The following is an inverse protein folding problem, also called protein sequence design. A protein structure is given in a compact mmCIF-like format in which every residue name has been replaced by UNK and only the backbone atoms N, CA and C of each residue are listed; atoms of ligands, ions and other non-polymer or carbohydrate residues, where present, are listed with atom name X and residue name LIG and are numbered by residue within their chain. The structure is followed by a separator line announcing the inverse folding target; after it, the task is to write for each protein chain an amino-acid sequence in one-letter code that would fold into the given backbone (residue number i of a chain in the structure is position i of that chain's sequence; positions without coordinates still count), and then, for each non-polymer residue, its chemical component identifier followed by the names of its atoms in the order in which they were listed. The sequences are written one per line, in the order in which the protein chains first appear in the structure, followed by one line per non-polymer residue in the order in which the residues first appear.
data_IF_152061554143
#
_entry.id   IF_152061554143
#
_cell.length_a   1.000
_cell.length_b   1.000
_cell.length_c   1.000
_cell.angle_alpha   90.00
_cell.angle_beta   90.00
_cell.angle_gamma   90.00
#
_symmetry.space_group_name_H-M   'P 1'
#
loop_
_entity.id
_entity.type
_entity.pdbx_description
1 polymer ?
#
# COMPACT_ATOMS: atom_id res chain seq x y z
N UNK A 1 17.78 -2.65 -12.72
CA UNK A 1 16.47 -1.44 -12.40
C UNK A 1 16.77 -0.66 -11.88
N UNK A 2 17.04 0.74 -12.32
CA UNK A 2 16.74 1.96 -11.01
C UNK A 2 15.55 1.48 -10.06
N UNK A 3 15.99 2.34 -8.55
CA UNK A 3 14.42 2.79 -8.09
C UNK A 3 13.39 3.25 -8.59
N UNK A 4 13.37 3.90 -9.08
CA UNK A 4 12.52 5.05 -10.42
C UNK A 4 11.75 3.98 -10.82
N UNK A 5 12.70 2.76 -11.56
CA UNK A 5 12.25 2.10 -12.26
C UNK A 5 11.13 0.89 -11.85
N UNK A 6 11.66 0.47 -10.41
CA UNK A 6 10.85 -0.35 -9.42
C UNK A 6 9.65 0.81 -8.90
N UNK A 7 9.65 2.07 -8.58
CA UNK A 7 8.44 2.30 -8.04
C UNK A 7 7.37 2.81 -9.25
N UNK A 8 8.02 2.37 -10.57
CA UNK A 8 6.84 2.89 -11.67
C UNK A 8 6.39 1.15 -11.72
N UNK A 9 7.06 0.13 -11.80
CA UNK A 9 6.66 -0.93 -11.73
C UNK A 9 5.41 -1.89 -10.75
N UNK A 10 6.11 -0.57 -9.59
CA UNK A 10 4.76 -0.94 -8.51
C UNK A 10 3.34 -0.12 -8.85
N UNK A 11 4.00 0.80 -8.86
CA UNK A 11 2.41 2.05 -9.54
C UNK A 11 1.60 1.08 -10.51
N UNK A 12 2.54 0.20 -11.52
CA UNK A 12 1.70 -0.38 -12.56
C UNK A 12 0.73 -0.87 -11.79
N UNK A 13 1.35 -1.93 -11.27
CA UNK A 13 1.05 -3.08 -10.18
C UNK A 13 -0.51 -2.82 -9.81
N UNK A 14 -0.43 -1.93 -8.73
CA UNK A 14 -1.09 -0.82 -8.15
C UNK A 14 -2.91 -0.46 -9.68
N UNK A 15 -2.36 0.10 -10.25
CA UNK A 15 -3.89 0.47 -11.27
C UNK A 15 -4.30 -0.86 -12.03
N UNK A 16 -3.31 -2.02 -12.07
CA UNK A 16 -3.98 -3.46 -12.46
C UNK A 16 -4.73 -3.87 -11.33
N UNK A 17 -4.53 -3.89 -10.32
CA UNK A 17 -5.20 -3.98 -8.79
C UNK A 17 -6.60 -3.14 -8.84
N UNK A 18 -6.50 -1.94 -9.32
CA UNK A 18 -7.56 -0.72 -9.61
C UNK A 18 -8.48 -1.43 -10.49
N UNK A 19 -8.17 -1.82 -11.57
CA UNK A 19 -8.79 -2.20 -12.38
C UNK A 19 -9.68 -3.29 -12.42
N UNK A 20 -9.01 -4.36 -11.59
CA UNK A 20 -9.59 -5.31 -11.29
C UNK A 20 -10.66 -5.37 -10.31
N UNK A 21 -10.79 -4.80 -9.28
CA UNK A 21 -11.64 -3.96 -8.49
C UNK A 21 -12.63 -3.20 -9.41
N UNK A 22 -12.41 -2.71 -10.71
CA UNK A 22 -13.74 -2.14 -11.06
C UNK A 22 -14.10 -3.31 -12.44
N UNK A 23 -13.61 -4.17 -12.31
CA UNK A 23 -14.29 -5.13 -13.46
C UNK A 23 -14.59 -6.66 -12.56
N UNK A 24 -14.02 -6.87 -11.86
CA UNK A 24 -14.63 -8.12 -11.35
C UNK A 24 -15.40 -7.56 -10.82
N UNK A 25 -16.84 -8.13 -11.14
CA UNK A 25 -18.24 -7.87 -10.72
C UNK A 25 -18.19 -8.16 -8.63
N UNK A 26 -17.66 -9.43 -8.38
CA UNK A 26 -17.91 -9.72 -7.08
C UNK A 26 -16.74 -7.83 -5.91
N UNK A 27 -16.13 -7.91 -6.27
CA UNK A 27 -15.16 -7.59 -5.78
C UNK A 27 -15.59 -5.67 -6.19
N UNK A 28 -16.26 -5.42 -7.29
CA UNK A 28 -16.85 -4.19 -7.56
C UNK A 28 -18.36 -3.98 -6.40
N UNK A 29 -18.72 -5.30 -6.61
CA UNK A 29 -19.93 -4.71 -5.56
C UNK A 29 -19.65 -4.40 -4.19
N UNK A 30 -18.60 -5.38 -3.71
CA UNK A 30 -17.98 -5.22 -2.14
C UNK A 30 -17.65 -4.05 -2.19
N UNK A 31 -16.47 -3.17 -3.27
CA UNK A 31 -15.92 -1.83 -3.36
C UNK A 31 -17.19 -0.73 -3.31
N UNK A 32 -17.70 -1.02 -3.70
CA UNK A 32 -19.13 0.26 -3.77
C UNK A 32 -19.79 0.25 -2.40
N UNK A 33 -20.07 -0.96 -1.97
CA UNK A 33 -21.03 -1.62 -0.50
C UNK A 33 -19.75 -0.51 0.70
N UNK A 34 -18.97 -0.68 0.39
CA UNK A 34 -17.40 -0.45 1.60
C UNK A 34 -17.38 1.26 1.18
N UNK A 35 -17.30 1.54 -0.07
CA UNK A 35 -17.59 3.28 -0.12
C UNK A 35 -18.58 3.61 0.33
N UNK A 36 -19.94 3.34 0.52
CA UNK A 36 -21.24 3.70 0.89
C UNK A 36 -21.28 3.57 2.60
N UNK A 37 -20.42 2.49 2.88
CA UNK A 37 -20.64 2.72 4.40
C UNK A 37 -19.66 3.40 5.44
N UNK A 38 -18.23 4.09 4.24
CA UNK A 38 -18.00 5.57 5.01
C UNK A 38 -18.28 6.41 4.57
N UNK A 39 -19.91 6.76 3.90
CA UNK A 39 -20.06 7.76 3.52
C UNK A 39 -19.49 8.27 2.79
N UNK A 40 -19.03 7.70 1.75
CA UNK A 40 -18.33 8.48 -0.03
C UNK A 40 -18.67 8.69 -0.47
N UNK A 41 -19.02 10.27 -0.99
CA UNK A 41 -20.26 10.85 -1.64
C UNK A 41 -19.14 11.77 -2.72
N UNK A 42 -19.16 11.62 -3.68
CA UNK A 42 -18.75 12.92 -4.39
C UNK A 42 -16.90 12.79 -4.67
N UNK A 43 -16.63 11.78 -4.36
CA UNK A 43 -14.85 11.47 -4.20
C UNK A 43 -13.81 12.00 -4.95
N UNK A 44 -13.11 12.77 -4.87
CA UNK A 44 -11.79 13.13 -5.86
C UNK A 44 -11.04 11.95 -6.03
N UNK A 45 -10.41 11.90 -7.12
CA UNK A 45 -9.26 10.57 -7.08
C UNK A 45 -8.08 10.69 -5.96
N UNK A 46 -7.90 12.13 -5.82
CA UNK A 46 -6.89 11.68 -4.20
C UNK A 46 -7.25 11.25 -3.03
N UNK A 47 -8.91 11.42 -2.71
CA UNK A 47 -9.03 10.53 -1.50
C UNK A 47 -9.90 9.01 -1.72
N UNK A 48 -9.52 9.21 -3.17
CA UNK A 48 -10.18 7.33 -3.59
C UNK A 48 -8.86 6.34 -3.65
N UNK A 49 -7.79 6.91 -4.11
CA UNK A 49 -6.36 6.48 -3.41
C UNK A 49 -5.95 6.10 -2.36
N UNK A 50 -6.58 6.64 -1.07
CA UNK A 50 -6.38 7.14 -0.17
C UNK A 50 -7.51 5.82 0.64
N UNK A 51 -8.44 5.77 -0.16
CA UNK A 51 -9.64 4.62 0.25
C UNK A 51 -9.15 2.87 0.36
N UNK A 52 -8.44 3.13 -1.17
CA UNK A 52 -8.35 2.32 -2.14
C UNK A 52 -7.23 1.18 -1.61
N UNK A 53 -6.03 1.38 -1.39
CA UNK A 53 -4.63 0.59 -0.60
C UNK A 53 -5.12 0.22 0.49
N UNK A 54 -5.84 0.57 1.49
CA UNK A 54 -6.29 -0.19 2.62
C UNK A 54 -7.63 -0.87 2.24
N UNK A 55 -8.64 -0.63 1.55
CA UNK A 55 -9.20 -1.70 0.88
C UNK A 55 -8.11 -2.84 0.75
N UNK A 56 -7.64 -2.73 -0.45
CA UNK A 56 -7.14 -3.99 -0.89
C UNK A 56 -5.92 -4.52 -0.15
N UNK A 57 -5.59 -3.89 1.23
CA UNK A 57 -4.79 -5.36 1.98
C UNK A 57 -5.43 -5.39 2.70
N UNK A 58 -6.75 -4.68 3.63
CA UNK A 58 -6.97 -5.67 4.32
C UNK A 58 -8.37 -5.95 4.85
N UNK A 59 -9.28 -5.84 3.50
CA UNK A 59 -10.38 -6.66 3.19
C UNK A 59 -10.52 -7.83 2.76
N UNK A 60 -11.31 -8.50 3.13
CA UNK A 60 -11.55 -10.14 2.77
C UNK A 60 -13.17 -10.25 2.53
N UNK A 61 -13.37 -11.09 1.21
CA UNK A 61 -14.32 -11.68 0.79
C UNK A 61 -14.44 -12.89 0.91
N UNK A 62 -15.42 -13.89 1.37
CA UNK A 62 -15.01 -15.07 1.72
C UNK A 62 -13.94 -15.76 1.85
N UNK A 63 -13.37 -15.28 3.08
CA UNK A 63 -11.90 -15.25 3.55
C UNK A 63 -10.89 -15.45 2.63
N UNK A 64 -10.91 -14.56 1.99
CA UNK A 64 -9.58 -14.16 0.83
C UNK A 64 -9.27 -12.43 0.76
N UNK A 65 -8.44 -12.44 0.71
CA UNK A 65 -8.08 -11.02 0.25
C UNK A 65 -8.59 -10.48 -1.19
N UNK A 66 -8.38 -9.30 -1.29
CA UNK A 66 -8.49 -9.45 -2.65
C UNK A 66 -7.17 -9.15 -3.47
N UNK A 67 -6.24 -8.75 -2.95
CA UNK A 67 -4.48 -9.46 -3.35
C UNK A 67 -4.82 -10.58 -3.75
N UNK A 68 -5.47 -11.43 -2.85
CA UNK A 68 -4.84 -13.01 -3.09
C UNK A 68 -6.08 -13.30 -4.72
N UNK A 69 -7.36 -12.87 -4.20
CA UNK A 69 -8.20 -13.05 -5.69
C UNK A 69 -8.13 -12.19 -6.64
N UNK A 70 -6.66 -11.13 -6.61
CA UNK A 70 -6.36 -10.36 -8.05
C UNK A 70 -5.39 -11.83 -8.51
N UNK A 71 -4.29 -12.25 -7.79
CA UNK A 71 -3.12 -13.41 -7.90
C UNK A 71 -4.30 -14.11 -8.64
N UNK A 72 -5.25 -14.90 -8.17
CA UNK A 72 -6.10 -16.47 -8.40
C UNK A 72 -6.40 -16.05 -10.21
N UNK A 73 -7.08 -14.99 -10.45
CA UNK A 73 -7.51 -14.16 -11.81
C UNK A 73 -6.56 -13.71 -12.43
N UNK A 74 -4.78 -13.13 -12.44
CA UNK A 74 -4.66 -12.57 -12.74
C UNK A 74 -2.71 -13.09 -13.09
N UNK A 75 -2.62 -14.13 -12.31
CA UNK A 75 -1.74 -14.61 -11.85
C UNK A 75 -0.62 -13.70 -11.29
N UNK A 76 0.47 -14.55 -10.36
CA UNK A 76 1.00 -13.89 -9.69
C UNK A 76 2.57 -13.35 -10.22
N UNK A 77 3.19 -12.31 -9.34
CA UNK A 77 4.31 -11.08 -10.08
C UNK A 77 5.00 -11.12 -8.51
N UNK A 78 6.53 -10.79 -8.55
CA UNK A 78 7.36 -10.71 -7.42
C UNK A 78 6.52 -9.29 -6.47
N UNK A 79 5.77 -8.26 -7.18
CA UNK A 79 5.37 -7.22 -6.51
C UNK A 79 3.83 -7.75 -5.96
N UNK A 80 2.96 -8.71 -6.56
CA UNK A 80 1.82 -9.02 -6.00
C UNK A 80 2.30 -9.66 -4.80
N UNK A 81 3.01 -10.69 -4.82
CA UNK A 81 3.40 -11.44 -3.45
C UNK A 81 3.87 -10.65 -2.35
N UNK A 82 4.69 -9.62 -2.91
CA UNK A 82 4.99 -8.63 -1.88
C UNK A 82 4.25 -7.95 -0.70
N UNK A 83 3.02 -7.69 -2.08
CA UNK A 83 1.92 -6.75 -1.22
C UNK A 83 1.22 -7.72 -0.24
N UNK A 84 1.25 -8.70 -0.76
CA UNK A 84 0.30 -10.03 0.06
C UNK A 84 0.92 -10.16 1.66
N UNK A 85 2.33 -9.77 1.35
CA UNK A 85 3.18 -10.10 3.00
C UNK A 85 3.46 -9.10 2.87
N UNK A 86 2.57 -7.68 2.85
CA UNK A 86 2.92 -6.33 3.53
C UNK A 86 2.54 -6.71 5.47
N UNK A 87 3.81 -5.75 5.88
CA UNK A 87 3.76 -5.74 6.85
C UNK A 87 2.93 -4.24 7.58
N UNK A 88 1.93 -4.41 8.50
CA UNK A 88 1.16 -3.54 9.23
C UNK A 88 2.22 -3.14 10.62
N UNK A 89 2.65 -2.19 10.84
CA UNK A 89 2.81 -2.07 12.52
C UNK A 89 3.03 -0.52 12.57
N UNK A 90 3.22 0.05 14.03
CA UNK A 90 3.83 1.12 14.23
C UNK A 90 5.18 1.09 14.42
N UNK A 91 5.67 2.09 13.71
CA UNK A 91 7.06 2.62 13.98
C UNK A 91 7.01 3.94 14.38
N UNK A 92 8.59 4.23 14.73
CA UNK A 92 8.96 5.18 15.30
C UNK A 92 9.97 5.74 13.87
N UNK A 93 9.79 7.28 13.43
CA UNK A 93 10.80 7.76 12.34
C UNK A 93 12.04 8.00 13.39
N UNK A 94 12.86 7.45 12.68
CA UNK A 94 14.18 7.37 13.08
C UNK A 94 14.88 8.70 12.28
N UNK A 95 14.79 8.98 11.19
CA UNK A 95 15.33 9.69 10.34
C UNK A 95 14.54 9.87 8.72
N UNK A 96 14.54 10.86 8.53
CA UNK A 96 13.87 11.81 7.16
C UNK A 96 15.45 11.88 6.09
N UNK A 97 15.12 10.36 5.11
CA UNK A 97 16.07 10.34 4.22
C UNK A 97 15.28 11.29 2.71
N UNK A 98 16.34 11.37 1.55
CA UNK A 98 15.90 12.16 0.65
C UNK A 98 14.57 11.40 0.16
N UNK A 99 14.69 10.28 -0.05
CA UNK A 99 13.42 9.46 -0.82
C UNK A 99 12.90 8.68 0.18
N UNK A 100 12.81 8.57 1.44
CA UNK A 100 12.22 7.44 2.27
C UNK A 100 12.37 8.04 3.81
N UNK A 101 12.44 6.97 4.52
CA UNK A 101 12.61 7.33 6.09
C UNK A 101 13.28 6.01 6.76
N UNK A 102 14.23 6.29 7.97
CA UNK A 102 14.87 5.66 8.29
C UNK A 102 13.43 4.68 9.41
N UNK A 103 12.85 3.61 9.89
CA UNK A 103 11.70 3.51 10.68
C UNK A 103 12.12 2.42 11.50
N UNK A 104 11.42 2.74 12.68
CA UNK A 104 12.29 1.57 14.15
C UNK A 104 10.95 0.62 13.62
N UNK A 105 10.36 -0.47 13.85
CA UNK A 105 9.38 -1.17 13.91
C UNK A 105 9.21 -1.25 15.46
N UNK A 106 7.80 -0.52 16.26
CA UNK A 106 7.90 -0.71 17.71
C UNK A 106 7.48 -1.97 18.02
N UNK A 107 7.09 -3.00 17.16
CA UNK A 107 6.54 -4.75 17.65
C UNK A 107 8.00 -5.65 17.44
N UNK A 108 8.12 -5.60 16.32
CA UNK A 108 9.04 -6.36 16.46
C UNK A 108 11.16 -6.29 16.53
N UNK A 109 11.33 -4.67 16.80
CA UNK A 109 12.59 -4.16 17.36
C UNK A 109 13.11 -3.79 16.20
N UNK A 110 13.03 -4.09 15.27
CA UNK A 110 13.81 -4.45 13.93
C UNK A 110 13.65 -2.47 13.20
N UNK A 111 14.59 -1.68 12.74
CA UNK A 111 15.04 -0.90 11.55
C UNK A 111 14.76 -1.18 10.41
N UNK A 112 14.16 -0.19 9.47
CA UNK A 112 13.98 -0.54 8.18
C UNK A 112 14.84 0.99 7.67
N UNK A 113 14.75 0.55 6.68
CA UNK A 113 15.40 2.14 5.79
C UNK A 113 14.26 1.29 4.48
N UNK A 114 13.31 2.86 4.36
CA UNK A 114 12.02 2.38 3.82
C UNK A 114 12.19 4.07 2.64
N UNK A 115 11.87 3.70 1.13
CA UNK A 115 11.76 4.21 -0.17
C UNK A 115 10.45 4.53 0.28
N UNK A 116 10.02 5.66 -0.20
CA UNK A 116 8.70 6.01 -0.62
C UNK A 116 7.94 6.28 -2.12
N UNK A 117 7.40 5.14 -2.00
CA UNK A 117 6.46 5.13 -3.41
C UNK A 117 6.10 7.05 -4.08
N UNK A 118 5.67 7.52 -3.06
CA UNK A 118 4.98 9.47 -3.17
C UNK A 118 6.18 10.21 -2.76
N UNK A 119 5.85 11.02 -3.36
CA UNK A 119 6.87 12.46 -2.99
C UNK A 119 6.86 12.85 -1.74
N UNK A 120 8.54 12.76 -1.48
CA UNK A 120 8.66 13.72 0.09
C UNK A 120 7.77 14.36 0.74
N UNK A 121 7.63 15.58 -0.49
CA UNK A 121 7.35 17.17 -0.05
C UNK A 121 5.90 16.55 0.20
N UNK A 122 4.96 15.43 -0.06
CA UNK A 122 4.01 15.05 0.41
C UNK A 122 3.29 14.92 1.50
N UNK A 123 4.75 14.40 2.68
CA UNK A 123 4.78 14.63 3.98
C UNK A 123 5.47 15.30 5.20
N UNK A 124 4.48 16.57 4.45
CA UNK A 124 4.68 17.91 5.45
C UNK A 124 4.74 17.92 7.12
N UNK A 125 5.22 18.23 8.08
CA UNK A 125 4.47 18.22 9.45
C UNK A 125 4.81 16.64 9.85
N UNK A 126 6.05 16.05 9.22
CA UNK A 126 6.54 14.70 9.39
C UNK A 126 7.77 14.96 9.82
N UNK A 127 8.50 14.98 11.14
CA UNK A 127 9.72 15.20 11.53
C UNK A 127 10.23 13.51 12.48
N UNK A 128 11.61 13.36 12.72
CA UNK A 128 12.19 12.15 13.06
C UNK A 128 11.30 12.48 14.87
N UNK A 129 11.16 11.34 15.55
CA UNK A 129 10.92 11.11 16.56
C UNK A 129 9.19 10.87 17.02
N UNK A 130 8.89 10.98 15.90
CA UNK A 130 7.15 10.90 15.47
C UNK A 130 7.01 9.45 15.82
N UNK A 131 5.38 8.68 15.74
CA UNK A 131 5.09 7.48 15.38
C UNK A 131 3.82 7.83 14.39
N UNK A 132 4.30 6.77 13.74
CA UNK A 132 3.71 6.70 12.55
C UNK A 132 2.69 4.96 12.33
N UNK A 133 1.57 5.23 11.87
CA UNK A 133 1.31 3.23 11.72
C UNK A 133 1.14 3.73 10.20
N UNK A 134 2.21 2.25 9.53
CA UNK A 134 2.28 2.33 8.21
C UNK A 134 2.36 1.05 7.67
N UNK A 135 2.28 0.92 6.69
CA UNK A 135 2.52 -0.68 6.01
C UNK A 135 3.73 -0.65 4.88
N UNK A 136 4.01 -1.38 5.34
CA UNK A 136 6.09 -1.46 4.52
C UNK A 136 5.99 -3.05 3.65
N UNK A 137 6.14 -3.29 2.65
CA UNK A 137 6.69 -4.27 1.69
C UNK A 137 7.77 -3.91 1.25
N UNK A 138 8.39 -5.36 1.26
CA UNK A 138 9.69 -5.72 0.53
C UNK A 138 9.75 -6.28 -1.10
N UNK A 139 10.52 -5.53 -1.76
CA UNK A 139 10.71 -6.32 -3.31
C UNK A 139 12.23 -5.83 -3.79
N UNK A 140 12.28 -6.94 -4.39
CA UNK A 140 13.83 -7.22 -4.70
C UNK A 140 15.38 -7.01 -3.58
N UNK A 141 14.70 -7.05 -2.38
CA UNK A 141 15.92 -6.58 -1.15
C UNK A 141 15.64 -5.25 -0.53
N UNK A 142 14.66 -4.46 -0.81
CA UNK A 142 14.48 -2.86 -0.51
C UNK A 142 12.70 -2.54 -0.28
N UNK A 143 13.11 -2.36 1.04
CA UNK A 143 11.67 -1.94 1.63
C UNK A 143 10.85 -0.19 1.11
N UNK A 144 9.57 -0.48 0.75
CA UNK A 144 9.17 0.64 0.30
C UNK A 144 7.57 1.10 1.25
N UNK A 145 7.45 2.10 1.04
CA UNK A 145 5.73 2.95 1.72
C UNK A 145 5.12 3.10 1.00
#
# INVERSE_FOLDING_TARGET
MTVIEKINEINDIIKEIFDFTQTNEKVKTDFDEYLATLGARNISLNQMEKIFLPYIFERRIDNKSILEMFREEKGSSPAVESFIKAQASIFEIKKILKNGFELYNLINEKTYKVLSLTKMTSFRGIYAGQYIAARIFELDGEYYL
#
